data_IF_149661429556
#
_entry.id   IF_149661429556
#
_cell.length_a   1.000
_cell.length_b   1.000
_cell.length_c   1.000
_cell.angle_alpha   90.00
_cell.angle_beta   90.00
_cell.angle_gamma   90.00
#
_symmetry.space_group_name_H-M   'P 1'
#
loop_
_entity.id
_entity.type
_entity.pdbx_description
1 polymer ?
#
# COMPACT_ATOMS: atom_id res chain seq x y z
N UNK A 1 -21.49 -2.39 12.75
CA UNK A 1 -19.81 -1.79 12.96
C UNK A 1 -19.26 -2.18 11.78
N UNK A 2 -18.48 -1.64 11.66
CA UNK A 2 -17.11 -2.42 10.09
C UNK A 2 -16.04 -2.81 11.10
N UNK A 3 -15.93 -3.77 11.02
CA UNK A 3 -14.74 -4.68 11.56
C UNK A 3 -13.93 -4.11 12.90
N UNK A 4 -13.25 -3.18 13.10
CA UNK A 4 -12.63 -2.89 14.32
C UNK A 4 -12.47 -1.50 13.99
N UNK A 5 -12.69 -0.17 15.05
CA UNK A 5 -12.58 1.24 15.17
C UNK A 5 -11.18 2.02 14.50
N UNK A 6 -10.41 1.40 14.44
CA UNK A 6 -9.31 1.73 13.98
C UNK A 6 -8.54 1.33 12.18
N UNK A 7 -9.84 0.95 11.90
CA UNK A 7 -9.96 0.13 10.24
C UNK A 7 -10.74 1.11 9.71
N UNK A 8 -9.58 1.34 8.41
CA UNK A 8 -10.36 2.12 7.51
C UNK A 8 -10.84 1.68 6.21
N UNK A 9 -11.71 2.14 5.56
CA UNK A 9 -12.15 1.57 4.50
C UNK A 9 -12.59 2.73 3.50
N UNK A 10 -12.30 2.85 2.37
CA UNK A 10 -12.79 3.78 1.32
C UNK A 10 -13.28 3.05 -0.05
N UNK A 11 -13.71 3.79 -0.79
CA UNK A 11 -14.70 3.31 -2.01
C UNK A 11 -14.10 4.00 -3.20
N UNK A 12 -13.47 3.80 -4.26
CA UNK A 12 -13.34 4.22 -5.38
C UNK A 12 -14.42 4.05 -6.72
N UNK A 13 -15.52 4.92 -6.65
CA UNK A 13 -16.84 5.05 -7.50
C UNK A 13 -16.33 5.09 -8.76
N UNK A 14 -16.42 4.01 -9.96
CA UNK A 14 -16.42 4.10 -11.35
C UNK A 14 -15.09 5.04 -11.61
N UNK A 15 -13.82 3.38 -11.30
CA UNK A 15 -12.58 3.85 -10.85
C UNK A 15 -11.61 3.24 -12.05
N UNK A 16 -12.16 1.33 -12.12
CA UNK A 16 -12.26 0.43 -13.58
C UNK A 16 -12.77 0.64 -15.03
N UNK A 17 -11.71 0.91 -15.59
CA UNK A 17 -12.60 1.12 -16.95
C UNK A 17 -12.30 -0.27 -17.30
N UNK A 18 -13.26 -0.90 -18.09
CA UNK A 18 -13.07 -2.23 -19.23
C UNK A 18 -14.00 -2.14 -20.51
N UNK A 19 -13.42 -2.41 -21.49
CA UNK A 19 -13.97 -3.13 -22.73
C UNK A 19 -15.38 -4.04 -22.68
N UNK A 20 -15.01 -5.04 -21.48
CA UNK A 20 -16.24 -5.31 -20.94
C UNK A 20 -17.44 -4.95 -19.33
N UNK A 21 -18.62 -5.80 -19.40
CA UNK A 21 -19.23 -5.09 -18.65
C UNK A 21 -18.74 -6.23 -17.46
N UNK A 22 -17.87 -5.38 -16.22
CA UNK A 22 -17.54 -6.20 -14.69
C UNK A 22 -18.94 -5.84 -14.00
N UNK A 23 -18.92 -6.67 -12.72
CA UNK A 23 -19.43 -6.41 -11.75
C UNK A 23 -18.56 -7.25 -10.59
N UNK A 24 -18.24 -6.20 -9.86
CA UNK A 24 -17.83 -6.18 -8.42
C UNK A 24 -19.15 -6.41 -6.95
N UNK A 25 -18.79 -7.42 -6.18
CA UNK A 25 -20.03 -7.45 -5.05
C UNK A 25 -18.64 -7.47 -3.85
N UNK A 26 -18.83 -7.15 -3.01
CA UNK A 26 -17.98 -6.81 -1.56
C UNK A 26 -19.18 -6.69 -0.47
N UNK A 27 -18.93 -8.06 0.43
CA UNK A 27 -19.35 -8.10 1.57
C UNK A 27 -18.50 -8.46 2.99
N UNK A 28 -18.20 -7.26 3.96
CA UNK A 28 -17.81 -7.90 5.06
C UNK A 28 -18.45 -8.48 6.30
N UNK A 29 -18.35 -9.71 6.16
CA UNK A 29 -18.69 -10.32 7.18
C UNK A 29 -18.12 -10.72 8.67
N UNK A 30 -17.92 -10.13 9.90
CA UNK A 30 -17.17 -10.46 10.95
C UNK A 30 -15.44 -9.84 10.20
N UNK A 31 -14.68 -10.56 10.46
CA UNK A 31 -13.50 -10.08 9.98
C UNK A 31 -13.22 -10.59 8.66
N UNK A 32 -14.01 -10.92 7.69
CA UNK A 32 -13.34 -11.64 6.14
C UNK A 32 -14.49 -10.86 5.71
N UNK A 33 -13.48 -10.27 4.35
CA UNK A 33 -13.65 -9.85 2.82
C UNK A 33 -14.37 -10.96 2.00
N UNK A 34 -15.77 -11.19 1.79
CA UNK A 34 -16.40 -12.18 0.81
C UNK A 34 -16.80 -11.19 -0.48
N UNK A 35 -15.71 -11.72 -1.79
CA UNK A 35 -15.61 -10.54 -2.74
C UNK A 35 -15.57 -11.70 -3.80
N UNK A 36 -16.54 -10.90 -4.62
CA UNK A 36 -17.36 -11.90 -5.97
C UNK A 36 -17.20 -10.70 -6.97
N UNK A 37 -16.00 -10.99 -8.17
CA UNK A 37 -15.99 -10.48 -9.15
C UNK A 37 -16.06 -11.46 -10.45
N UNK A 38 -17.93 -11.10 -11.35
CA UNK A 38 -18.39 -11.56 -12.21
C UNK A 38 -18.61 -13.00 -11.78
N UNK A 39 -18.98 -12.97 -10.75
CA UNK A 39 -19.35 -14.58 -10.64
C UNK A 39 -18.36 -15.43 -9.38
N UNK A 40 -16.98 -14.79 -9.88
CA UNK A 40 -16.04 -15.73 -9.10
C UNK A 40 -15.89 -15.55 -7.56
N UNK A 41 -15.97 -16.33 -6.84
CA UNK A 41 -15.88 -15.83 -5.33
C UNK A 41 -14.58 -15.83 -4.98
N UNK A 42 -14.01 -15.03 -4.37
CA UNK A 42 -12.74 -14.79 -3.28
C UNK A 42 -12.86 -14.22 -1.90
N UNK A 43 -12.11 -15.11 -1.13
CA UNK A 43 -11.99 -14.24 0.12
C UNK A 43 -10.94 -14.20 1.02
N UNK A 44 -10.83 -13.23 1.94
CA UNK A 44 -9.46 -12.52 2.59
C UNK A 44 -10.27 -12.54 4.01
N UNK A 45 -9.57 -13.55 4.71
CA UNK A 45 -9.43 -12.66 6.35
C UNK A 45 -9.29 -12.26 7.18
N UNK A 46 -9.12 -10.89 7.10
CA UNK A 46 -8.30 -9.84 7.61
C UNK A 46 -7.39 -9.74 8.98
N UNK A 47 -7.91 -10.85 9.73
CA UNK A 47 -7.33 -11.25 11.00
C UNK A 47 -6.17 -12.27 10.64
N UNK A 48 -6.11 -13.29 9.47
CA UNK A 48 -5.11 -14.03 9.41
C UNK A 48 -3.58 -13.50 8.77
N UNK A 49 -3.97 -11.99 8.22
CA UNK A 49 -3.07 -11.50 7.84
C UNK A 49 -2.13 -10.90 8.45
N UNK A 50 -0.46 -11.09 7.85
CA UNK A 50 0.48 -10.63 8.98
C UNK A 50 0.32 -8.77 8.90
N UNK A 51 0.53 -8.82 9.97
CA UNK A 51 0.80 -6.89 10.10
C UNK A 51 2.06 -6.42 9.02
N UNK A 52 2.07 -5.19 9.06
CA UNK A 52 2.86 -4.73 7.78
C UNK A 52 2.76 -5.44 6.33
N UNK A 53 1.50 -6.02 6.12
CA UNK A 53 1.93 -7.06 4.80
C UNK A 53 0.64 -6.00 3.61
N UNK A 54 0.81 -6.21 2.53
CA UNK A 54 -0.39 -5.30 1.47
C UNK A 54 -0.64 -6.90 0.72
N UNK A 55 -1.71 -6.98 0.71
CA UNK A 55 -2.86 -7.79 -0.09
C UNK A 55 -3.47 -7.38 -1.71
N UNK A 56 -3.57 -8.09 -2.64
CA UNK A 56 -4.26 -7.26 -3.66
C UNK A 56 -5.03 -8.38 -4.39
N UNK A 57 -6.38 -7.72 -4.77
CA UNK A 57 -7.40 -8.74 -5.34
C UNK A 57 -7.08 -8.10 -7.03
N UNK A 58 -6.98 -9.40 -8.08
CA UNK A 58 -6.83 -8.84 -8.99
C UNK A 58 -7.83 -9.74 -9.88
N UNK A 59 -7.47 -9.17 -11.49
CA UNK A 59 -8.41 -10.39 -12.47
C UNK A 59 -7.35 -9.88 -13.56
N UNK A 60 -6.66 -10.90 -14.11
CA UNK A 60 -5.78 -11.44 -15.28
C UNK A 60 -6.48 -12.17 -16.38
N UNK A 61 -5.43 -12.69 -17.54
CA UNK A 61 -5.94 -13.57 -18.18
C UNK A 61 -5.97 -15.09 -17.52
N UNK A 62 -4.88 -14.99 -16.59
CA UNK A 62 -5.15 -16.45 -15.64
C UNK A 62 -6.33 -16.90 -15.09
N UNK A 63 -7.59 -15.86 -14.74
CA UNK A 63 -8.63 -15.45 -14.40
C UNK A 63 -8.23 -14.78 -12.62
N UNK A 64 -9.66 -14.97 -11.42
CA UNK A 64 -9.27 -13.88 -10.25
C UNK A 64 -8.11 -14.69 -9.32
N UNK A 65 -7.46 -13.55 -8.44
CA UNK A 65 -6.31 -13.83 -7.25
C UNK A 65 -6.52 -13.27 -6.46
N UNK A 66 -6.00 -13.46 -5.37
CA UNK A 66 -5.85 -13.11 -3.95
C UNK A 66 -4.37 -12.68 -4.11
N UNK A 67 -3.15 -11.51 -4.51
CA UNK A 67 -1.62 -11.36 -4.12
C UNK A 67 -1.61 -11.37 -2.43
N UNK A 68 -1.41 -12.49 -2.02
CA UNK A 68 -1.21 -12.24 -0.10
C UNK A 68 0.37 -11.45 0.38
N UNK A 69 1.00 -11.47 -0.57
CA UNK A 69 2.46 -10.85 -0.70
C UNK A 69 2.41 -9.86 -1.98
N UNK A 70 1.69 -8.58 -2.21
CA UNK A 70 1.40 -8.00 -2.91
C UNK A 70 2.62 -7.15 -3.04
N UNK A 71 3.08 -5.85 -1.58
CA UNK A 71 4.50 -5.47 -1.48
C UNK A 71 5.85 -6.36 -2.15
N UNK A 72 5.61 -7.37 -1.59
CA UNK A 72 7.14 -8.42 -2.16
C UNK A 72 7.22 -8.67 -3.43
N UNK A 73 5.71 -8.81 -4.16
CA UNK A 73 5.71 -8.81 -5.55
C UNK A 73 6.30 -7.64 -6.32
N UNK A 74 6.08 -6.34 -5.74
CA UNK A 74 6.20 -4.97 -6.15
C UNK A 74 7.63 -4.56 -5.81
N UNK A 75 8.53 -5.23 -5.13
CA UNK A 75 9.83 -5.24 -4.63
C UNK A 75 10.69 -6.08 -5.37
N UNK A 76 10.32 -7.50 -5.74
CA UNK A 76 11.13 -8.46 -6.84
C UNK A 76 10.99 -7.81 -8.01
N UNK A 77 10.01 -7.79 -8.74
CA UNK A 77 9.89 -6.83 -10.27
C UNK A 77 10.68 -5.43 -10.42
N UNK A 78 10.67 -4.60 -9.33
CA UNK A 78 11.21 -3.01 -8.96
C UNK A 78 9.78 -2.46 -9.71
N UNK A 79 9.08 -2.71 -9.77
CA UNK A 79 7.71 -1.91 -10.20
C UNK A 79 6.62 -1.21 -9.16
N UNK A 80 6.16 0.12 -9.39
CA UNK A 80 5.50 0.61 -8.31
C UNK A 80 3.70 -0.29 -8.37
N UNK A 81 2.61 0.14 -7.80
CA UNK A 81 1.26 -0.69 -7.89
C UNK A 81 0.85 -0.73 -9.57
N UNK A 82 0.68 0.73 -9.42
CA UNK A 82 0.03 0.89 -11.25
C UNK A 82 0.73 0.23 -12.45
N UNK A 83 2.50 0.35 -12.16
CA UNK A 83 3.30 -0.01 -13.26
C UNK A 83 2.92 -1.64 -13.28
N UNK A 84 3.17 -2.35 -12.06
CA UNK A 84 2.82 -3.90 -12.08
C UNK A 84 1.54 -4.25 -12.91
N UNK A 85 0.50 -3.31 -12.38
CA UNK A 85 -1.24 -4.19 -12.91
C UNK A 85 -1.09 -3.76 -14.37
N UNK A 86 -0.11 -2.73 -15.43
CA UNK A 86 -0.02 -2.79 -16.61
C UNK A 86 0.78 -3.64 -17.03
N UNK A 87 1.59 -4.01 -16.50
CA UNK A 87 2.43 -4.96 -16.81
C UNK A 87 2.32 -6.10 -17.21
N UNK A 88 1.88 -6.73 -16.14
CA UNK A 88 1.00 -7.56 -15.46
C UNK A 88 -0.44 -8.07 -16.77
N UNK A 89 -0.53 -6.88 -16.99
CA UNK A 89 -2.27 -7.18 -17.45
C UNK A 89 -3.08 -6.87 -16.75
N UNK A 90 -3.18 -6.63 -15.46
CA UNK A 90 -4.12 -6.97 -13.90
C UNK A 90 -5.09 -6.27 -14.18
N UNK A 91 -6.28 -5.90 -13.22
CA UNK A 91 -7.15 -5.16 -13.21
C UNK A 91 -6.64 -5.61 -11.92
N UNK A 92 -7.22 -4.11 -10.53
CA UNK A 92 -7.46 -4.26 -9.07
C UNK A 92 -8.31 -3.87 -8.78
N UNK A 93 -8.89 -4.77 -7.73
CA UNK A 93 -10.23 -4.44 -7.40
C UNK A 93 -10.20 -4.36 -5.86
N UNK A 94 -9.61 -5.07 -4.61
CA UNK A 94 -9.60 -4.53 -3.86
C UNK A 94 -8.04 -4.66 -2.76
N UNK A 95 -7.52 -4.02 -2.60
CA UNK A 95 -6.25 -3.72 -2.01
C UNK A 95 -6.54 -3.57 -0.06
N UNK A 96 -5.65 -4.52 0.51
CA UNK A 96 -6.23 -4.06 1.47
C UNK A 96 -4.58 -4.22 2.64
N UNK A 97 -4.05 -3.32 2.70
CA UNK A 97 -2.86 -2.82 3.57
C UNK A 97 -3.07 -3.16 5.41
N UNK A 98 -2.35 -4.47 5.59
CA UNK A 98 -2.71 -4.44 7.02
C UNK A 98 -1.59 -4.00 8.09
N UNK A 99 -2.02 -3.50 9.13
CA UNK A 99 -0.70 -2.88 10.58
C UNK A 99 -1.31 -3.81 11.74
N UNK A 100 -0.81 -3.51 12.65
CA UNK A 100 -1.30 -4.00 14.26
C UNK A 100 -2.52 -3.61 14.16
N UNK A 101 -3.03 -2.10 14.26
CA UNK A 101 -4.55 -1.61 14.44
C UNK A 101 -5.44 -2.01 13.78
N UNK A 102 -5.29 -2.10 12.50
CA UNK A 102 -6.44 -2.36 11.73
C UNK A 102 -5.75 -2.13 10.33
N UNK A 103 -6.66 -2.26 9.74
CA UNK A 103 -6.57 -2.77 8.00
C UNK A 103 -7.12 -1.03 7.78
N UNK A 104 -6.17 -0.82 6.35
CA UNK A 104 -6.80 0.13 4.90
C UNK A 104 -7.44 -0.31 4.40
N UNK A 105 -8.21 -0.47 3.86
CA UNK A 105 -9.17 -1.40 2.34
C UNK A 105 -9.26 -0.28 1.35
N UNK A 106 -9.23 -0.52 0.21
CA UNK A 106 -9.31 0.02 -0.79
C UNK A 106 -10.35 -0.50 -1.99
N UNK A 107 -11.60 -0.33 -1.83
CA UNK A 107 -11.81 -1.15 -2.91
C UNK A 107 -12.54 -0.31 -4.01
N UNK A 108 -12.00 -0.66 -5.58
CA UNK A 108 -12.19 0.10 -6.67
C UNK A 108 -12.89 -0.68 -7.47
N UNK A 109 -14.19 0.52 -7.62
CA UNK A 109 -15.56 -0.13 -8.58
C UNK A 109 -15.29 -0.10 -9.71
N UNK A 110 -15.74 -0.87 -10.82
CA UNK A 110 -16.00 -1.00 -11.92
C UNK A 110 -16.70 0.11 -12.78
N UNK A 111 -16.54 0.58 -13.68
CA UNK A 111 -17.42 1.62 -14.53
C UNK A 111 -18.97 1.71 -14.03
N UNK A 112 -19.70 2.88 -13.44
CA UNK A 112 -20.94 2.68 -13.63
C UNK A 112 -20.92 2.07 -11.99
N UNK A 113 -20.46 1.60 -11.68
CA UNK A 113 -20.46 1.09 -10.06
C UNK A 113 -20.26 1.98 -8.90
N UNK A 114 -21.37 3.00 -8.47
CA UNK A 114 -20.62 3.79 -7.37
C UNK A 114 -20.30 3.03 -6.13
N UNK A 115 -20.97 2.21 -5.62
CA UNK A 115 -20.67 0.78 -4.56
C UNK A 115 -20.51 -0.78 -5.06
N UNK A 116 -19.56 -1.47 -4.23
CA UNK A 116 -19.38 -2.46 -4.67
C UNK A 116 -21.19 -3.11 -4.36
N UNK A 117 -21.33 -3.77 -5.15
CA UNK A 117 -22.89 -4.36 -4.50
C UNK A 117 -22.69 -5.17 -3.45
N UNK A 118 -23.56 -5.40 -2.77
CA UNK A 118 -23.41 -6.46 -1.13
C UNK A 118 -24.85 -6.41 -0.99
N UNK A 119 -24.94 -7.39 -0.03
CA UNK A 119 -25.95 -7.83 0.53
C UNK A 119 -25.86 -7.75 1.80
N UNK A 120 -25.10 -7.44 2.41
CA UNK A 120 -24.92 -7.77 4.36
C UNK A 120 -23.88 -6.63 4.92
N UNK A 121 -23.33 -5.20 3.52
CA UNK A 121 -22.26 -4.27 3.98
C UNK A 121 -23.44 -3.38 3.73
N UNK A 122 -23.25 -2.35 4.47
CA UNK A 122 -23.81 -0.69 3.68
C UNK A 122 -22.09 -0.09 3.61
N UNK A 123 -22.31 0.17 1.91
CA UNK A 123 -20.74 0.55 1.62
C UNK A 123 -20.76 2.35 1.48
N UNK A 124 -22.36 2.73 1.48
CA UNK A 124 -22.75 3.78 1.70
C UNK A 124 -22.17 4.98 2.22
N UNK A 125 -22.02 4.12 3.92
CA UNK A 125 -21.59 5.02 4.50
C UNK A 125 -20.35 5.00 4.52
N UNK A 126 -19.49 4.72 4.06
CA UNK A 126 -18.01 4.67 3.55
C UNK A 126 -17.35 5.91 2.91
N UNK A 127 -16.00 6.27 2.87
CA UNK A 127 -16.02 7.30 2.40
C UNK A 127 -15.45 6.96 0.93
N UNK A 128 -16.14 7.95 0.02
CA UNK A 128 -16.08 7.71 -1.53
C UNK A 128 -15.46 8.46 -1.76
N UNK A 129 -14.11 8.05 -2.91
CA UNK A 129 -13.07 9.65 -3.25
C UNK A 129 -13.03 8.96 -5.05
N UNK A 130 -12.84 10.29 -5.56
CA UNK A 130 -12.85 9.88 -6.87
C UNK A 130 -11.38 9.52 -7.49
N UNK A 131 -10.92 8.63 -8.43
CA UNK A 131 -9.79 8.18 -8.99
C UNK A 131 -8.96 8.77 -8.81
N UNK A 132 -8.94 10.41 -8.95
CA UNK A 132 -7.83 10.99 -8.78
C UNK A 132 -7.28 11.32 -7.23
N UNK A 133 -7.84 10.97 -6.39
CA UNK A 133 -8.08 11.11 -4.95
C UNK A 133 -7.09 9.98 -4.63
N UNK A 134 -6.30 8.64 -4.78
CA UNK A 134 -5.83 7.89 -4.61
C UNK A 134 -4.36 8.02 -3.47
N UNK A 135 -3.93 9.18 -4.28
CA UNK A 135 -2.60 9.28 -3.46
C UNK A 135 -2.80 10.46 -2.47
N UNK A 136 -3.36 11.77 -2.31
CA UNK A 136 -3.99 11.87 -0.66
C UNK A 136 -4.62 11.19 0.16
N UNK A 137 -5.40 10.11 -0.31
CA UNK A 137 -6.10 9.12 0.65
C UNK A 137 -4.95 7.99 1.00
N UNK A 138 -4.16 7.68 0.45
CA UNK A 138 -3.05 6.99 0.57
C UNK A 138 -2.31 7.79 1.58
N UNK A 139 -1.69 9.06 1.23
CA UNK A 139 -1.25 9.89 2.22
C UNK A 139 -2.12 10.00 3.83
N UNK A 140 -2.90 9.92 3.27
CA UNK A 140 -3.82 10.36 4.73
C UNK A 140 -3.71 9.42 5.61
N UNK A 141 -3.62 8.16 5.16
CA UNK A 141 -4.19 6.67 6.05
C UNK A 141 -2.28 6.25 5.83
N UNK A 142 -1.81 6.80 5.97
CA UNK A 142 -0.69 5.79 5.86
C UNK A 142 0.87 6.32 6.49
N UNK A 143 2.16 6.63 6.24
CA UNK A 143 3.48 7.24 6.78
C UNK A 143 3.85 7.89 5.77
N UNK A 144 4.86 8.92 5.76
CA UNK A 144 5.75 9.32 5.25
C UNK A 144 6.85 10.07 5.39
N UNK A 145 8.13 9.85 4.70
CA UNK A 145 9.60 10.21 5.38
C UNK A 145 9.71 11.48 4.12
N UNK A 146 9.91 12.82 5.00
CA UNK A 146 10.04 14.06 4.13
C UNK A 146 12.31 13.56 4.65
N UNK A 147 12.51 13.45 3.32
CA UNK A 147 14.05 13.85 3.37
C UNK A 147 14.09 15.02 3.47
N UNK A 148 15.05 15.72 3.97
CA UNK A 148 15.61 17.23 4.53
C UNK A 148 16.72 17.48 3.57
N UNK A 149 17.83 16.73 4.19
CA UNK A 149 19.21 16.42 3.67
C UNK A 149 19.60 15.37 3.82
N UNK A 150 20.72 14.69 2.90
CA UNK A 150 21.87 14.04 2.85
C UNK A 150 23.11 13.93 2.38
N UNK A 151 24.12 13.89 3.50
CA UNK A 151 25.61 14.23 2.96
C UNK A 151 26.43 13.17 2.94
N UNK A 152 27.37 12.60 1.22
CA UNK A 152 28.16 11.36 1.04
C UNK A 152 29.54 12.25 1.54
N UNK A 153 30.43 11.67 2.91
CA UNK A 153 31.59 12.40 2.92
C UNK A 153 32.25 10.44 3.08
N UNK A 154 33.00 10.17 1.85
CA UNK A 154 33.93 9.01 1.76
C UNK A 154 33.37 7.74 1.80
N UNK A 155 33.16 7.11 3.01
CA UNK A 155 31.82 6.05 3.09
C UNK A 155 30.98 6.39 4.21
N UNK A 156 30.52 7.14 4.31
CA UNK A 156 29.64 7.73 5.23
C UNK A 156 28.25 8.20 4.78
N UNK A 157 27.37 7.67 5.17
CA UNK A 157 25.69 8.65 4.33
C UNK A 157 25.48 9.21 5.72
N UNK A 158 25.16 10.20 5.43
CA UNK A 158 24.63 11.02 6.92
C UNK A 158 23.38 11.69 5.97
N UNK A 159 22.13 11.45 6.90
CA UNK A 159 20.73 11.69 6.48
C UNK A 159 20.03 12.72 7.69
N UNK A 160 19.24 13.39 7.28
CA UNK A 160 18.31 14.38 8.00
C UNK A 160 16.83 14.15 7.32
N UNK A 161 16.08 13.99 8.16
CA UNK A 161 14.58 14.33 7.43
C UNK A 161 13.64 13.75 8.87
N UNK A 162 12.14 13.91 8.39
CA UNK A 162 11.09 14.04 9.33
C UNK A 162 10.43 13.04 8.49
N UNK A 163 9.71 11.59 9.68
CA UNK A 163 8.93 11.08 9.77
C UNK A 163 7.91 11.47 9.90
N UNK A 164 6.26 11.13 9.11
CA UNK A 164 5.44 11.30 9.61
C UNK A 164 4.62 9.99 9.53
N UNK A 165 3.39 9.61 10.81
CA UNK A 165 2.52 8.41 10.80
C UNK A 165 1.01 9.10 10.98
N UNK A 166 0.41 8.27 9.99
CA UNK A 166 -1.15 8.52 10.09
C UNK A 166 -1.41 7.77 11.52
N UNK A 167 -2.60 7.83 12.21
CA UNK A 167 -3.39 7.04 13.67
C UNK A 167 -3.43 5.82 13.19
N UNK A 168 -3.17 4.85 12.46
CA UNK A 168 -3.35 4.01 11.82
C UNK A 168 -2.06 3.04 11.86
N UNK A 169 -0.94 3.96 11.59
CA UNK A 169 0.52 3.57 11.30
C UNK A 169 1.32 3.43 12.97
N UNK A 170 0.66 4.38 13.79
CA UNK A 170 1.58 4.42 15.12
C UNK A 170 2.41 3.34 15.84
N UNK A 171 1.84 2.15 15.98
CA UNK A 171 2.43 0.70 16.41
C UNK A 171 3.68 0.76 15.48
N UNK A 172 3.67 0.85 14.08
CA UNK A 172 4.37 0.53 12.91
C UNK A 172 6.01 0.93 13.29
N UNK A 173 6.98 -0.24 13.48
CA UNK A 173 8.20 0.37 13.15
C UNK A 173 8.71 0.81 12.01
N UNK A 174 9.02 1.80 10.97
CA UNK A 174 9.88 1.64 9.98
C UNK A 174 10.91 2.37 10.02
N UNK A 175 11.98 1.92 8.54
CA UNK A 175 12.90 1.77 9.03
C UNK A 175 13.64 2.72 7.80
N UNK A 176 14.52 3.48 7.70
CA UNK A 176 15.54 3.65 6.60
C UNK A 176 16.03 3.03 6.04
N UNK A 177 16.62 2.09 5.17
CA UNK A 177 17.20 1.12 4.38
C UNK A 177 17.98 1.34 3.45
N UNK A 178 19.39 1.32 3.38
CA UNK A 178 20.60 1.54 2.43
C UNK A 178 21.40 0.18 2.47
N UNK A 179 21.83 -0.53 1.69
CA UNK A 179 23.40 -1.39 1.73
C UNK A 179 22.68 -2.40 2.19
N UNK A 180 21.91 -3.04 2.81
CA UNK A 180 21.66 -4.38 3.49
C UNK A 180 21.57 -3.71 5.40
N UNK A 181 22.04 -2.12 5.27
CA UNK A 181 21.52 -1.79 6.76
C UNK A 181 19.97 -1.14 6.51
N UNK A 182 19.77 -1.36 7.75
CA UNK A 182 18.14 -1.05 8.42
C UNK A 182 18.65 0.08 9.71
N UNK A 183 18.01 1.46 9.46
CA UNK A 183 17.94 1.97 10.51
C UNK A 183 16.49 2.62 11.04
N UNK A 184 16.27 1.74 12.26
CA UNK A 184 14.71 2.51 12.84
C UNK A 184 14.78 3.75 12.81
N UNK A 185 13.21 4.40 12.49
CA UNK A 185 12.93 5.70 12.32
C UNK A 185 12.07 5.84 13.33
N UNK A 186 11.95 7.05 14.17
CA UNK A 186 11.17 8.16 15.13
C UNK A 186 10.12 8.30 14.40
N UNK A 187 9.47 8.67 14.94
CA UNK A 187 7.96 9.61 14.80
C UNK A 187 8.77 11.31 14.68
N UNK A 188 8.66 12.06 14.10
CA UNK A 188 9.27 13.26 14.07
C UNK A 188 10.81 13.65 13.45
N UNK A 189 11.53 14.36 13.37
CA UNK A 189 12.92 14.52 13.17
C UNK A 189 13.75 13.80 13.16
N UNK A 190 14.62 12.50 12.12
CA UNK A 190 15.52 12.27 12.47
C UNK A 190 16.79 12.37 12.16
N UNK A 191 17.98 12.23 12.71
CA UNK A 191 19.46 12.37 12.52
C UNK A 191 20.61 11.14 12.40
N UNK A 192 20.96 10.54 11.32
CA UNK A 192 21.73 9.30 11.44
C UNK A 192 22.62 9.14 10.77
N UNK A 193 23.92 8.36 10.76
CA UNK A 193 24.12 7.57 9.95
C UNK A 193 24.55 6.31 9.62
N UNK A 194 24.94 6.01 8.32
CA UNK A 194 24.99 4.41 7.91
C UNK A 194 26.39 4.57 7.15
N UNK A 195 26.88 3.36 6.72
CA UNK A 195 27.87 2.93 5.76
C UNK A 195 27.15 3.53 4.22
N UNK A 196 27.86 4.22 3.34
CA UNK A 196 27.58 4.51 2.19
C UNK A 196 28.20 3.72 1.51
N UNK A 197 27.03 2.39 0.54
CA UNK A 197 27.23 1.44 -0.84
C UNK A 197 26.90 2.31 -1.77
N UNK A 198 27.98 2.43 -2.51
CA UNK A 198 28.28 2.83 -3.87
C UNK A 198 27.23 2.02 -5.00
N UNK A 199 25.86 2.85 -6.00
CA UNK A 199 25.05 1.62 -6.61
C UNK A 199 23.88 1.85 -6.12
N UNK A 200 23.74 1.97 -4.55
CA UNK A 200 22.86 1.71 -4.36
C UNK A 200 21.76 2.93 -3.61
N UNK A 201 20.54 2.80 -3.34
CA UNK A 201 19.68 4.02 -3.36
C UNK A 201 19.21 3.39 -1.84
N UNK A 202 18.26 4.54 -1.33
CA UNK A 202 17.85 4.17 -0.03
C UNK A 202 16.29 3.79 -0.32
N UNK A 203 15.42 3.06 0.78
CA UNK A 203 14.68 2.85 1.01
C UNK A 203 14.00 2.73 1.91
N UNK A 204 12.64 3.43 2.00
CA UNK A 204 11.72 3.38 3.56
C UNK A 204 10.67 2.87 3.56
N UNK A 205 10.53 1.97 4.73
CA UNK A 205 9.20 0.95 4.81
C UNK A 205 9.57 -0.22 5.75
N UNK A 206 9.30 -1.35 5.98
CA UNK A 206 9.82 -2.30 6.72
C UNK A 206 11.03 -2.49 6.76
N UNK A 207 11.87 -3.53 7.59
CA UNK A 207 13.45 -3.63 7.78
C UNK A 207 13.88 -4.68 6.52
N UNK A 208 14.69 -4.38 5.87
CA UNK A 208 15.35 -4.54 4.60
C UNK A 208 14.01 -3.91 3.69
N UNK A 209 13.07 -3.28 3.35
CA UNK A 209 12.49 -3.28 2.31
C UNK A 209 13.10 -2.30 0.98
N UNK A 210 13.18 -2.83 0.09
CA UNK A 210 13.20 -2.03 -1.30
C UNK A 210 12.45 -1.66 -1.96
N UNK A 211 10.97 -1.49 -1.31
CA UNK A 211 9.96 -0.76 -2.11
C UNK A 211 10.02 -0.02 -3.31
N UNK A 212 9.68 0.41 -4.50
CA UNK A 212 9.97 1.11 -5.45
C UNK A 212 9.34 2.60 -5.16
N UNK A 213 8.43 2.23 -4.97
CA UNK A 213 6.98 3.25 -4.59
C UNK A 213 7.76 4.43 -3.08
N UNK A 214 8.51 3.77 -2.56
CA UNK A 214 9.11 5.22 -1.43
C UNK A 214 10.85 4.61 -1.55
N UNK A 215 11.49 4.74 -2.69
CA UNK A 215 13.32 4.74 -2.99
C UNK A 215 13.15 6.77 -3.02
N UNK A 216 14.43 6.59 -2.32
CA UNK A 216 15.17 7.37 -2.31
C UNK A 216 16.43 7.54 -3.52
N UNK A 217 16.50 8.33 -4.62
CA UNK A 217 17.73 8.34 -5.12
C UNK A 217 18.76 9.05 -4.56
N UNK A 218 20.02 7.97 -4.11
CA UNK A 218 21.27 8.74 -3.65
C UNK A 218 22.23 9.49 -5.05
N UNK A 219 22.51 10.27 -5.52
CA UNK A 219 23.52 11.17 -5.97
C UNK A 219 25.08 11.47 -5.31
N UNK A 220 25.88 10.90 -5.78
CA UNK A 220 26.92 11.66 -5.26
C UNK A 220 27.45 13.23 -5.81
N UNK A 221 27.34 13.68 -4.97
CA UNK A 221 27.49 15.08 -5.41
C UNK A 221 26.30 16.16 -4.95
N UNK A 222 25.65 15.70 -4.65
CA UNK A 222 24.35 16.87 -3.88
C UNK A 222 25.13 16.81 -2.51
N UNK A 223 25.43 18.29 -2.07
CA UNK A 223 26.11 18.84 -1.03
C UNK A 223 24.66 20.13 -0.77
#
# INVERSE_FOLDING_TARGET
MLYSKDSVFVVFPDCIQSSQKEELWVDLVGSRLEIVHNGNPMTIDLDALAPCSSTQVVTGRAGDMVLYNYRELLMIYGLKPLEFLQVFRLHGWVQVDKTHRGVFVKIFCPQEQQDPRSSRTDWSRVQHVGPGELHPVDRKNSWAFTLEDYQITGRVLHVTGTLWKSPLWQDEILYFNHGGQAIPLQEGENSFNLLYVPGEDAYMGTKYSRYPGRRIKLTEGKK
#
